data_IF_545316138780
#
_entry.id   IF_545316138780
#
_cell.length_a   1.000
_cell.length_b   1.000
_cell.length_c   1.000
_cell.angle_alpha   90.00
_cell.angle_beta   90.00
_cell.angle_gamma   90.00
#
_symmetry.space_group_name_H-M   'P 1'
#
loop_
_entity.id
_entity.type
_entity.pdbx_description
1 polymer ?
#
# COMPACT_ATOMS: atom_id res chain seq x y z
N UNK A 1 9.00 -4.36 -23.48
CA UNK A 1 9.24 -3.22 -22.31
C UNK A 1 9.13 -4.06 -20.97
N UNK A 2 9.27 -4.82 -20.17
CA UNK A 2 8.41 -5.62 -19.09
C UNK A 2 8.34 -4.49 -18.31
N UNK A 3 6.76 -4.69 -17.48
CA UNK A 3 6.50 -3.29 -17.05
C UNK A 3 7.00 -3.61 -15.49
N UNK A 4 6.18 -2.87 -14.34
CA UNK A 4 6.90 -2.90 -13.07
C UNK A 4 5.75 -4.10 -12.66
N UNK A 5 4.81 -4.27 -13.02
CA UNK A 5 3.66 -5.10 -12.87
C UNK A 5 4.36 -6.69 -13.43
N UNK A 6 4.48 -6.82 -14.30
CA UNK A 6 5.01 -8.11 -14.88
C UNK A 6 6.09 -8.48 -14.07
N UNK A 7 7.55 -7.67 -13.51
CA UNK A 7 7.96 -8.20 -13.04
C UNK A 7 7.88 -8.51 -11.54
N UNK A 8 7.35 -7.81 -11.02
CA UNK A 8 6.33 -8.04 -9.64
C UNK A 8 5.71 -9.46 -9.80
N UNK A 9 4.67 -9.86 -10.98
CA UNK A 9 4.34 -10.94 -11.28
C UNK A 9 5.01 -12.08 -11.12
N UNK A 10 5.80 -12.32 -11.59
CA UNK A 10 7.37 -12.92 -12.03
C UNK A 10 8.09 -13.57 -10.24
N UNK A 11 8.18 -12.36 -10.05
CA UNK A 11 8.39 -12.19 -8.45
C UNK A 11 8.29 -12.95 -7.17
N UNK A 12 6.78 -13.42 -7.61
CA UNK A 12 6.30 -14.48 -6.77
C UNK A 12 6.64 -15.54 -6.59
N UNK A 13 7.05 -16.09 -8.02
CA UNK A 13 7.83 -17.58 -8.28
C UNK A 13 9.01 -17.27 -8.15
N UNK A 14 9.75 -16.37 -8.88
CA UNK A 14 11.47 -16.07 -8.83
C UNK A 14 11.72 -14.82 -7.81
N UNK A 15 12.02 -15.11 -6.85
CA UNK A 15 12.78 -13.83 -5.82
C UNK A 15 13.89 -13.11 -6.16
N UNK A 16 14.12 -13.65 -7.08
CA UNK A 16 15.56 -12.77 -8.19
C UNK A 16 15.06 -11.88 -8.85
N UNK A 17 13.78 -12.42 -9.40
CA UNK A 17 13.16 -11.13 -10.35
C UNK A 17 12.96 -9.82 -9.89
N UNK A 18 12.70 -9.77 -8.60
CA UNK A 18 12.58 -8.50 -7.71
C UNK A 18 13.93 -7.40 -8.10
N UNK A 19 15.18 -8.17 -7.91
CA UNK A 19 16.40 -7.39 -8.45
C UNK A 19 16.08 -6.56 -9.71
N UNK A 20 15.38 -6.61 -10.47
CA UNK A 20 14.94 -5.75 -12.02
C UNK A 20 14.11 -4.44 -11.59
N UNK A 21 13.50 -4.83 -10.40
CA UNK A 21 12.20 -3.57 -9.67
C UNK A 21 13.69 -2.65 -8.92
N UNK A 22 13.76 -3.41 -8.05
CA UNK A 22 14.54 -2.60 -7.31
C UNK A 22 16.02 -1.83 -8.53
N UNK A 23 16.94 -2.84 -9.38
CA UNK A 23 17.64 -1.86 -10.51
C UNK A 23 17.14 -0.44 -10.81
N UNK A 24 16.20 -1.05 -11.23
CA UNK A 24 15.00 0.28 -12.09
C UNK A 24 14.83 1.46 -11.36
N UNK A 25 14.73 1.19 -9.52
CA UNK A 25 13.42 2.37 -8.78
C UNK A 25 15.21 3.00 -7.51
N UNK A 26 15.61 1.98 -7.03
CA UNK A 26 16.28 1.91 -5.62
C UNK A 26 17.24 3.84 -6.44
N UNK A 27 17.94 4.08 -7.47
CA UNK A 27 18.59 5.19 -7.38
C UNK A 27 17.79 6.71 -7.00
N UNK A 28 16.42 6.29 -7.56
CA UNK A 28 15.11 7.08 -7.55
C UNK A 28 15.08 7.31 -6.27
N UNK A 29 14.56 6.26 -5.27
CA UNK A 29 14.29 6.48 -4.17
C UNK A 29 15.22 6.93 -3.33
N UNK A 30 16.52 6.07 -3.55
CA UNK A 30 17.49 6.77 -2.57
C UNK A 30 18.03 8.08 -2.55
N UNK A 31 18.10 9.00 -4.09
CA UNK A 31 18.10 10.33 -4.00
C UNK A 31 16.98 11.00 -3.33
N UNK A 32 15.72 10.84 -3.42
CA UNK A 32 14.92 11.19 -2.48
C UNK A 32 15.12 11.34 -1.65
N UNK A 33 15.51 10.02 -0.51
CA UNK A 33 15.43 10.29 0.75
C UNK A 33 16.72 11.06 0.80
N UNK A 34 17.96 10.24 0.73
CA UNK A 34 19.00 11.46 0.91
C UNK A 34 19.06 12.50 0.80
N UNK A 35 18.28 13.23 -0.13
CA UNK A 35 18.16 14.71 0.12
C UNK A 35 17.42 15.58 1.58
N UNK A 36 17.10 14.15 1.99
CA UNK A 36 16.16 14.72 3.33
C UNK A 36 16.26 14.26 4.84
N UNK A 37 17.09 13.45 4.51
CA UNK A 37 17.60 12.57 5.83
C UNK A 37 19.28 11.76 5.86
N UNK A 38 19.48 11.61 6.84
CA UNK A 38 21.03 10.72 6.70
C UNK A 38 21.33 10.08 5.83
N UNK A 39 22.43 9.38 5.35
CA UNK A 39 22.71 8.43 4.12
C UNK A 39 21.95 7.18 5.25
N UNK A 40 22.14 6.84 6.31
CA UNK A 40 22.10 5.76 7.15
C UNK A 40 20.37 5.85 7.77
N UNK A 41 19.48 6.60 7.37
CA UNK A 41 18.19 6.85 7.12
C UNK A 41 17.43 6.10 5.77
N UNK A 42 18.34 6.99 4.72
CA UNK A 42 17.91 6.40 3.05
C UNK A 42 17.96 5.20 3.11
N UNK A 43 19.35 4.85 3.46
CA UNK A 43 19.48 3.29 3.28
C UNK A 43 18.72 2.22 3.86
N UNK A 44 18.28 2.62 5.44
CA UNK A 44 17.18 2.10 6.06
C UNK A 44 15.74 2.22 5.29
N UNK A 45 15.38 3.49 4.83
CA UNK A 45 14.13 4.01 4.13
C UNK A 45 13.88 3.18 2.93
N UNK A 46 15.34 3.37 2.21
CA UNK A 46 14.95 2.76 0.62
C UNK A 46 14.88 0.54 0.72
N UNK A 47 15.47 -0.15 2.07
CA UNK A 47 15.31 -1.49 2.16
C UNK A 47 14.05 -1.40 2.61
N UNK A 48 13.46 -0.77 3.62
CA UNK A 48 11.84 -0.49 3.51
C UNK A 48 10.38 -0.16 2.36
N UNK A 49 11.00 0.76 1.92
CA UNK A 49 10.04 1.22 0.75
C UNK A 49 10.00 0.14 -0.12
N UNK A 50 10.80 -1.23 -0.38
CA UNK A 50 11.13 -2.02 -1.38
C UNK A 50 10.15 -3.72 -0.46
N UNK A 51 10.86 -3.56 0.29
CA UNK A 51 10.32 -4.51 1.24
C UNK A 51 8.21 -4.57 1.11
N UNK A 52 8.18 -3.44 1.54
CA UNK A 52 6.50 -2.70 1.57
C UNK A 52 6.24 -3.28 0.23
N UNK A 53 6.44 -2.41 -0.71
CA UNK A 53 6.47 -2.39 -2.50
C UNK A 53 6.19 -4.29 -2.37
N UNK A 54 7.47 -5.42 -2.78
CA UNK A 54 7.20 -6.46 -2.30
C UNK A 54 5.89 -7.26 -1.74
N UNK A 55 5.28 -6.66 -0.58
CA UNK A 55 4.12 -7.36 0.47
C UNK A 55 2.94 -7.00 -0.09
N UNK A 56 2.95 -5.58 -0.62
CA UNK A 56 1.54 -5.04 -1.99
C UNK A 56 1.69 -5.63 -2.85
N UNK A 57 2.54 -6.09 -3.49
CA UNK A 57 2.51 -6.96 -4.83
C UNK A 57 2.03 -7.74 -4.77
N UNK A 58 2.59 -8.64 -3.69
CA UNK A 58 1.70 -10.40 -2.98
C UNK A 58 0.36 -9.97 -3.40
N UNK A 59 -0.66 -9.33 -2.54
CA UNK A 59 -1.92 -8.77 -2.65
C UNK A 59 -2.97 -9.50 -3.82
N UNK A 60 -3.50 -9.94 -3.84
CA UNK A 60 -4.85 -9.62 -5.04
C UNK A 60 -5.06 -8.32 -4.99
N UNK A 61 -5.14 -8.23 -6.70
CA UNK A 61 -5.84 -6.86 -6.66
C UNK A 61 -6.68 -6.10 -5.64
N UNK A 62 -7.75 -6.60 -5.63
CA UNK A 62 -8.67 -6.06 -4.64
C UNK A 62 -9.12 -6.20 -3.18
N UNK A 63 -7.65 -6.75 -3.01
CA UNK A 63 -7.67 -6.76 -1.39
C UNK A 63 -6.17 -5.57 -1.06
N UNK A 64 -5.44 -5.35 -2.53
CA UNK A 64 -4.35 -4.19 -2.03
C UNK A 64 -4.85 -2.88 -2.15
N UNK A 65 -6.35 -3.01 -3.66
CA UNK A 65 -7.22 -1.22 -3.68
C UNK A 65 -7.28 -1.12 -2.32
N UNK A 66 -8.21 -2.03 -1.67
CA UNK A 66 -8.94 -1.54 -0.27
C UNK A 66 -7.92 -1.17 0.93
N UNK A 67 -6.66 -1.63 1.15
CA UNK A 67 -5.36 -1.10 2.21
C UNK A 67 -5.06 0.32 0.97
N UNK A 68 -4.68 0.21 0.33
CA UNK A 68 -4.34 1.71 -0.65
C UNK A 68 -5.06 3.22 0.02
N UNK A 69 -6.28 2.79 0.02
CA UNK A 69 -7.82 3.53 -0.04
C UNK A 69 -7.70 4.34 1.62
N UNK A 70 -7.29 2.68 2.15
CA UNK A 70 -7.60 3.18 3.74
C UNK A 70 -6.36 3.79 3.98
N UNK A 71 -4.52 3.37 3.89
CA UNK A 71 -3.56 3.43 4.48
C UNK A 71 -3.18 4.75 4.12
N UNK A 72 -3.72 5.30 2.55
CA UNK A 72 -2.85 6.43 2.13
C UNK A 72 -3.84 7.33 2.24
N UNK A 73 -5.36 7.09 1.78
CA UNK A 73 -6.18 7.96 2.04
C UNK A 73 -6.76 8.39 3.05
N UNK A 74 -6.55 7.29 4.17
CA UNK A 74 -7.14 7.60 5.52
C UNK A 74 -9.05 7.32 5.59
N UNK A 75 -9.59 6.27 4.32
CA UNK A 75 -10.91 6.38 4.28
C UNK A 75 -11.43 5.87 5.01
N UNK A 76 -12.72 5.98 5.65
CA UNK A 76 -13.49 5.03 6.10
C UNK A 76 -14.15 3.94 5.59
N UNK A 77 -14.68 2.86 5.70
CA UNK A 77 -15.13 1.52 5.50
C UNK A 77 -16.56 1.77 3.94
N UNK A 78 -17.20 2.79 4.68
CA UNK A 78 -18.56 3.40 3.80
C UNK A 78 -17.92 3.86 2.48
N UNK A 79 -16.84 5.03 3.00
CA UNK A 79 -15.93 5.79 1.61
C UNK A 79 -15.59 4.41 0.85
N UNK A 80 -14.85 3.75 1.18
CA UNK A 80 -14.31 2.76 0.54
C UNK A 80 -15.22 1.47 -0.08
N UNK A 81 -16.59 1.71 0.44
CA UNK A 81 -17.59 1.14 -0.68
C UNK A 81 -18.17 1.35 -1.37
N UNK A 82 -18.34 2.51 -1.12
CA UNK A 82 -18.85 3.35 -2.20
C UNK A 82 -17.91 3.87 -3.63
N UNK A 83 -16.45 4.13 -3.01
CA UNK A 83 -15.36 4.50 -4.08
C UNK A 83 -15.36 3.63 -5.43
N UNK A 84 -14.80 1.67 -4.85
CA UNK A 84 -15.18 0.18 -5.05
C UNK A 84 -16.51 -0.16 -5.62
N UNK A 85 -17.02 0.44 -5.23
CA UNK A 85 -18.80 -0.47 -5.59
C UNK A 85 -18.58 -1.81 -5.17
N UNK A 86 -18.42 -2.23 -3.63
CA UNK A 86 -18.40 -3.24 -2.89
C UNK A 86 -19.03 -3.32 -1.67
N UNK A 87 -19.77 -4.15 -1.36
CA UNK A 87 -20.54 -3.87 0.17
C UNK A 87 -19.27 -3.56 1.64
N UNK A 88 -19.72 -3.14 2.20
CA UNK A 88 -19.04 -2.26 3.25
C UNK A 88 -18.53 -3.91 3.94
N UNK A 89 -19.39 -4.74 4.09
CA UNK A 89 -18.50 -6.56 4.53
C UNK A 89 -17.51 -7.01 3.54
N UNK A 90 -17.75 -6.45 2.26
CA UNK A 90 -16.60 -7.07 1.17
C UNK A 90 -15.21 -6.10 1.54
N UNK A 91 -15.36 -4.92 2.49
CA UNK A 91 -14.12 -3.92 2.61
C UNK A 91 -13.40 -4.89 3.81
N UNK A 92 -14.45 -4.65 5.38
CA UNK A 92 -13.61 -5.69 6.14
C UNK A 92 -13.30 -6.76 5.99
N UNK A 93 -13.67 -8.00 4.57
CA UNK A 93 -13.64 -9.33 4.92
C UNK A 93 -11.79 -8.80 3.64
N UNK A 94 -11.77 -7.96 3.02
CA UNK A 94 -10.55 -7.86 2.12
C UNK A 94 -9.58 -7.09 3.21
N UNK A 95 -9.80 -5.98 3.86
CA UNK A 95 -8.88 -5.97 4.87
C UNK A 95 -8.04 -6.95 5.75
N UNK A 96 -8.92 -7.62 5.99
CA UNK A 96 -8.55 -8.79 7.39
C UNK A 96 -7.78 -9.36 6.78
N UNK A 97 -8.25 -9.70 5.26
CA UNK A 97 -6.88 -10.87 4.47
C UNK A 97 -5.74 -10.38 4.42
N UNK A 98 -6.25 -9.06 3.97
CA UNK A 98 -5.03 -8.11 3.25
C UNK A 98 -4.20 -8.09 5.03
N UNK A 99 -4.27 -7.69 5.62
CA UNK A 99 -3.70 -8.13 7.57
C UNK A 99 -3.28 -9.15 7.58
N UNK A 100 -3.04 -10.05 7.37
CA UNK A 100 -3.60 -11.81 7.24
C UNK A 100 -2.21 -11.73 6.40
N UNK A 101 -2.17 -11.40 5.48
CA UNK A 101 -0.97 -11.30 4.22
C UNK A 101 0.33 -10.43 4.56
N UNK A 102 -0.26 -9.64 5.06
CA UNK A 102 0.92 -8.88 5.45
C UNK A 102 1.95 -8.51 6.51
N UNK A 103 1.07 -9.47 7.17
CA UNK A 103 1.55 -9.39 8.94
C UNK A 103 1.91 -8.29 9.54
N UNK A 104 2.64 -8.63 10.83
CA UNK A 104 3.06 -7.22 11.54
C UNK A 104 3.32 -5.91 11.00
N UNK A 105 3.53 -5.94 9.62
CA UNK A 105 3.69 -4.42 8.97
C UNK A 105 2.70 -3.98 8.26
N UNK A 106 1.39 -4.13 9.17
CA UNK A 106 0.34 -3.39 9.17
C UNK A 106 0.01 -2.73 10.24
N UNK A 107 -0.06 -1.37 10.90
CA UNK A 107 -0.38 -1.22 12.07
C UNK A 107 -1.60 -1.34 12.04
N UNK A 108 -2.37 -1.87 13.27
CA UNK A 108 -3.43 -2.27 13.62
C UNK A 108 -4.35 -1.03 13.69
N UNK A 109 -5.83 -0.90 13.54
CA UNK A 109 -6.29 0.13 13.03
C UNK A 109 -6.99 0.68 14.41
N UNK A 110 -6.60 1.20 15.09
CA UNK A 110 -7.16 2.08 16.11
C UNK A 110 -8.10 3.49 15.56
N UNK A 111 -9.10 2.83 15.13
CA UNK A 111 -10.48 3.74 15.17
C UNK A 111 -11.09 3.16 14.53
N UNK A 112 -12.59 2.43 15.32
CA UNK A 112 -13.68 2.75 14.91
C UNK A 112 -14.39 4.04 14.80
N UNK A 113 -14.13 4.80 14.09
CA UNK A 113 -15.04 5.64 13.72
C UNK A 113 -15.95 5.65 12.93
N UNK A 114 -16.92 4.99 13.87
CA UNK A 114 -18.35 5.53 14.11
C UNK A 114 -18.88 6.44 14.64
N UNK A 115 -19.93 7.28 13.40
CA UNK A 115 -20.75 8.66 14.38
C UNK A 115 -19.45 10.02 12.97
N UNK A 116 -19.81 10.34 12.29
CA UNK A 116 -20.35 11.63 12.08
C UNK A 116 -18.88 12.59 12.10
N UNK A 117 -18.71 12.94 10.24
CA UNK A 117 -18.70 14.48 10.23
C UNK A 117 -18.80 14.64 8.98
N UNK A 118 -19.74 15.77 8.67
CA UNK A 118 -20.49 15.92 7.31
C UNK A 118 -19.18 16.49 6.36
N UNK A 119 -19.73 15.92 5.25
CA UNK A 119 -19.36 16.63 3.63
C UNK A 119 -20.55 17.96 3.93
N UNK A 120 -20.15 18.87 4.79
CA UNK A 120 -20.61 19.91 4.33
C UNK A 120 -20.31 20.37 2.83
N UNK A 121 -21.33 20.71 2.01
CA UNK A 121 -22.16 21.44 1.23
C UNK A 121 -21.23 22.91 1.87
N UNK A 122 -20.45 23.62 0.65
CA UNK A 122 -20.54 24.90 0.74
C UNK A 122 -19.52 25.36 -0.59
N UNK A 123 -20.31 25.18 -1.29
CA UNK A 123 -20.70 26.53 -2.43
C UNK A 123 -20.76 27.41 -1.42
N UNK A 124 -19.75 28.42 -2.11
CA UNK A 124 -19.74 29.94 -2.41
C UNK A 124 -18.53 30.28 -3.73
#
# INVERSE_FOLDING_TARGET
MNTDHDVIARSLREPAAFADLFDRHAATVYRYASSRSTRQVADDLLSETFLVATRLAKLPRGDRDVVILYAWEELTYEQISHALGIPVGTVRSRLNRARTKLGAALPCPTHSKEAGHGLSESLA
#
